data_IF_567116376971
#
_entry.id   IF_567116376971
#
_cell.length_a   1.000
_cell.length_b   1.000
_cell.length_c   1.000
_cell.angle_alpha   90.00
_cell.angle_beta   90.00
_cell.angle_gamma   90.00
#
_symmetry.space_group_name_H-M   'P 1'
#
loop_
_entity.id
_entity.type
_entity.pdbx_description
1 polymer ?
#
# COMPACT_ATOMS: atom_id res chain seq x y z
N UNK A 1 29.87 28.94 -21.07
CA UNK A 1 29.81 27.40 -21.07
C UNK A 1 29.47 27.32 -19.11
N UNK A 2 30.32 27.20 -18.49
CA UNK A 2 29.98 26.64 -17.31
C UNK A 2 29.68 26.72 -16.50
N UNK A 3 28.11 27.74 -16.72
CA UNK A 3 26.90 28.47 -15.77
C UNK A 3 25.77 27.30 -16.29
N UNK A 4 25.76 26.74 -17.80
CA UNK A 4 24.87 25.71 -17.98
C UNK A 4 24.41 24.88 -17.06
N UNK A 5 25.71 23.96 -16.49
CA UNK A 5 26.08 23.04 -15.74
C UNK A 5 25.17 22.82 -14.06
N UNK A 6 25.43 24.37 -13.68
CA UNK A 6 25.02 24.72 -12.41
C UNK A 6 23.42 24.93 -12.46
N UNK A 7 23.24 25.19 -13.38
CA UNK A 7 21.72 24.84 -13.77
C UNK A 7 20.75 23.77 -13.77
N UNK A 8 21.57 22.85 -14.18
CA UNK A 8 21.29 21.85 -14.58
C UNK A 8 21.46 20.76 -12.99
N UNK A 9 22.07 21.11 -12.45
CA UNK A 9 22.51 20.50 -10.80
C UNK A 9 21.39 20.76 -10.35
N UNK A 10 21.03 22.43 -9.90
CA UNK A 10 20.14 22.68 -9.08
C UNK A 10 18.80 22.09 -8.98
N UNK A 11 18.01 22.17 -10.26
CA UNK A 11 16.78 21.44 -10.82
C UNK A 11 17.22 20.37 -10.29
N UNK A 12 18.13 18.96 -10.42
CA UNK A 12 18.02 18.12 -10.27
C UNK A 12 17.59 17.79 -9.15
N UNK A 13 18.65 18.40 -7.72
CA UNK A 13 18.26 18.78 -6.34
C UNK A 13 16.77 18.84 -5.82
N UNK A 14 15.90 19.55 -6.83
CA UNK A 14 14.43 19.72 -6.40
C UNK A 14 13.73 18.50 -6.61
N UNK A 15 14.06 18.12 -7.88
CA UNK A 15 13.03 16.70 -7.84
C UNK A 15 13.55 16.16 -6.89
N UNK A 16 14.37 15.58 -6.27
CA UNK A 16 14.94 14.46 -5.42
C UNK A 16 14.40 15.00 -4.02
N UNK A 17 14.08 16.51 -3.93
CA UNK A 17 13.57 16.61 -2.35
C UNK A 17 12.06 16.55 -2.27
N UNK A 18 11.51 17.02 -3.37
CA UNK A 18 10.10 16.50 -3.29
C UNK A 18 9.84 14.82 -3.17
N UNK A 19 10.01 14.12 -3.60
CA UNK A 19 9.58 12.33 -3.95
C UNK A 19 10.31 11.55 -2.47
N UNK A 20 10.96 12.87 -1.85
CA UNK A 20 11.16 12.77 -0.14
C UNK A 20 10.04 12.40 0.62
N UNK A 21 9.09 12.78 0.58
CA UNK A 21 7.88 12.90 1.39
C UNK A 21 6.76 12.22 1.36
N UNK A 22 6.93 11.38 0.22
CA UNK A 22 5.91 10.15 -0.27
C UNK A 22 5.82 9.06 0.61
N UNK A 23 4.75 8.87 1.37
CA UNK A 23 4.38 7.54 1.72
C UNK A 23 4.62 6.55 1.31
N UNK A 24 5.24 6.00 1.69
CA UNK A 24 4.83 4.23 1.33
C UNK A 24 4.15 3.26 1.67
N UNK A 25 3.90 2.11 1.31
CA UNK A 25 3.21 1.39 2.08
C UNK A 25 3.37 0.50 3.20
N UNK A 26 5.22 -0.21 2.65
CA UNK A 26 6.23 -0.14 4.08
C UNK A 26 6.21 0.59 5.26
N UNK A 27 6.25 1.89 5.46
CA UNK A 27 6.57 3.00 6.26
C UNK A 27 4.88 2.97 6.95
N UNK A 28 3.51 3.03 5.79
CA UNK A 28 2.32 3.01 6.28
C UNK A 28 2.19 1.79 7.31
N UNK A 29 2.59 0.80 6.70
CA UNK A 29 1.81 -0.21 7.90
C UNK A 29 2.90 -0.56 9.53
N UNK A 30 4.10 0.12 9.15
CA UNK A 30 5.15 -0.11 10.11
C UNK A 30 4.83 1.03 11.27
N UNK A 31 4.13 2.42 10.72
CA UNK A 31 2.99 3.15 11.60
C UNK A 31 2.15 2.59 12.35
N UNK A 32 1.41 1.72 11.68
CA UNK A 32 0.08 1.05 12.35
C UNK A 32 -1.21 2.30 11.13
N UNK A 33 -0.54 2.72 10.13
CA UNK A 33 -1.67 3.09 9.79
C UNK A 33 -2.97 3.33 8.68
N UNK A 34 -2.05 1.83 8.37
CA UNK A 34 -2.75 0.54 7.18
C UNK A 34 -2.21 -0.77 7.47
N UNK A 35 -3.22 -1.59 7.00
CA UNK A 35 -3.17 -3.06 7.07
C UNK A 35 -3.64 -3.95 6.50
N UNK A 36 -3.55 -5.22 6.57
CA UNK A 36 -3.88 -5.95 5.39
C UNK A 36 -5.47 -6.61 5.84
N UNK A 37 -5.59 -6.81 4.86
CA UNK A 37 -7.44 -7.57 5.00
C UNK A 37 -7.56 -8.90 4.52
N UNK A 38 -8.64 -9.23 4.79
CA UNK A 38 -8.60 -10.49 4.56
C UNK A 38 -9.75 -10.63 2.84
N UNK A 39 -9.92 -9.55 2.56
CA UNK A 39 -10.01 -9.53 0.84
C UNK A 39 -9.08 -9.02 -0.14
N UNK A 40 -8.09 -9.42 0.30
CA UNK A 40 -7.35 -9.12 -0.47
C UNK A 40 -6.54 -7.77 -0.83
N UNK A 41 -7.14 -6.56 -0.20
CA UNK A 41 -6.87 -5.09 -0.38
C UNK A 41 -6.67 -4.62 1.08
N UNK A 42 -5.78 -3.29 1.10
CA UNK A 42 -5.14 -2.72 2.56
C UNK A 42 -6.58 -1.49 2.59
N UNK A 43 -6.49 -1.85 3.77
CA UNK A 43 -7.62 -0.50 4.64
C UNK A 43 -6.97 0.24 5.71
N UNK A 44 -7.17 1.43 5.57
CA UNK A 44 -7.03 2.52 6.51
C UNK A 44 -7.39 1.73 7.81
N UNK A 45 -6.29 2.36 9.16
CA UNK A 45 -6.55 1.49 10.70
C UNK A 45 -7.72 3.16 10.85
N UNK A 46 -8.47 2.98 11.91
CA UNK A 46 -9.05 3.90 11.89
C UNK A 46 -8.71 5.39 12.74
N UNK A 47 -7.79 5.27 13.25
CA UNK A 47 -7.22 6.58 13.38
C UNK A 47 -6.47 7.15 12.33
N UNK A 48 -6.15 6.55 11.30
CA UNK A 48 -5.44 6.92 10.40
C UNK A 48 -6.25 7.43 9.06
N UNK A 49 -8.13 7.33 9.19
CA UNK A 49 -8.63 6.86 8.39
C UNK A 49 -9.50 8.54 7.49
N UNK A 50 -8.74 9.57 8.24
CA UNK A 50 -9.32 11.12 7.80
C UNK A 50 -8.07 11.53 7.14
N UNK A 51 -6.79 10.86 6.97
CA UNK A 51 -5.34 11.75 6.71
C UNK A 51 -5.63 10.87 4.62
N UNK A 52 -5.21 12.56 4.77
CA UNK A 52 -5.32 12.08 2.49
C UNK A 52 -4.10 11.51 2.20
N UNK A 53 -3.00 11.39 3.20
CA UNK A 53 -2.11 10.58 2.48
C UNK A 53 -2.08 8.92 2.29
N UNK A 54 -2.59 9.13 3.46
CA UNK A 54 -3.42 7.47 4.14
C UNK A 54 -4.82 6.67 2.81
N UNK A 55 -5.12 7.56 2.42
CA UNK A 55 -6.45 7.39 1.51
C UNK A 55 -5.34 7.14 0.41
N UNK A 56 -4.76 8.14 -0.08
CA UNK A 56 -4.63 8.25 -1.29
C UNK A 56 -3.38 6.90 -1.70
N UNK A 57 -2.74 6.31 -0.22
CA UNK A 57 -1.73 5.84 -0.78
C UNK A 57 -2.94 4.43 -0.68
N UNK A 58 -3.70 3.78 -0.21
CA UNK A 58 -4.82 3.24 0.32
C UNK A 58 -5.52 2.63 -1.57
N UNK A 59 -5.80 3.93 -1.95
CA UNK A 59 -6.37 3.79 -3.41
C UNK A 59 -5.22 3.42 -4.20
N UNK A 60 -4.46 3.95 -4.39
CA UNK A 60 -2.94 3.64 -5.44
C UNK A 60 -2.39 1.96 -5.27
N UNK A 61 -2.58 1.50 -3.96
CA UNK A 61 -2.39 0.16 -3.55
C UNK A 61 -3.55 -0.87 -4.20
N UNK A 62 -4.30 -0.40 -3.82
CA UNK A 62 -5.85 -1.18 -4.06
C UNK A 62 -5.89 -0.85 -5.34
N UNK A 63 -6.18 -0.16 -5.95
CA UNK A 63 -5.75 -0.24 -7.81
C UNK A 63 -4.89 -0.93 -8.29
N UNK A 64 -3.89 -0.82 -8.00
CA UNK A 64 -2.72 -1.67 -8.27
C UNK A 64 -3.41 -3.29 -8.46
N UNK A 65 -3.34 -3.51 -7.09
CA UNK A 65 -3.70 -4.87 -6.93
C UNK A 65 -4.72 -5.56 -7.40
N UNK A 66 -6.48 -4.75 -7.58
CA UNK A 66 -7.11 -5.01 -8.68
C UNK A 66 -7.33 -5.39 -10.00
N UNK A 67 -6.16 -4.68 -10.51
CA UNK A 67 -5.42 -5.08 -11.62
C UNK A 67 -4.82 -6.58 -12.17
N UNK A 68 -3.78 -6.46 -11.35
CA UNK A 68 -2.79 -8.07 -10.92
C UNK A 68 -4.16 -8.99 -10.60
N UNK A 69 -5.10 -9.15 -10.03
CA UNK A 69 -5.73 -10.04 -9.16
C UNK A 69 -6.77 -10.48 -10.59
N UNK A 70 -7.16 -9.28 -11.37
CA UNK A 70 -8.10 -9.18 -12.88
C UNK A 70 -6.66 -10.47 -14.00
N UNK A 71 -5.45 -10.02 -13.79
CA UNK A 71 -4.67 -10.55 -14.61
C UNK A 71 -4.66 -11.86 -14.01
N UNK A 72 -4.50 -12.36 -13.20
CA UNK A 72 -3.93 -13.85 -12.25
C UNK A 72 -5.46 -14.63 -12.12
N UNK A 73 -6.56 -13.87 -12.73
CA UNK A 73 -8.03 -14.30 -12.63
C UNK A 73 -7.99 -15.25 -13.93
N UNK A 74 -7.90 -14.54 -15.32
CA UNK A 74 -7.58 -14.69 -16.72
C UNK A 74 -6.61 -15.74 -16.59
N UNK A 75 -5.64 -15.48 -15.80
CA UNK A 75 -4.65 -16.67 -16.43
C UNK A 75 -4.76 -17.93 -15.94
N UNK A 76 -5.32 -17.80 -15.01
CA UNK A 76 -6.20 -19.49 -13.77
C UNK A 76 -7.27 -19.75 -14.22
N UNK A 77 -7.96 -18.27 -14.89
CA UNK A 77 -9.83 -19.17 -15.02
C UNK A 77 -10.22 -19.00 -13.84
N UNK A 78 -10.20 -18.29 -12.92
CA UNK A 78 -10.94 -18.03 -11.87
C UNK A 78 -11.37 -16.16 -11.61
N UNK A 79 -12.02 -16.59 -10.97
CA UNK A 79 -12.66 -15.18 -10.29
C UNK A 79 -11.77 -14.08 -9.77
N UNK A 80 -11.57 -12.90 -10.01
CA UNK A 80 -10.96 -11.93 -9.36
C UNK A 80 -10.81 -12.02 -8.02
N UNK A 81 -12.26 -12.25 -7.84
CA UNK A 81 -12.60 -12.15 -6.34
C UNK A 81 -11.85 -13.54 -5.64
N UNK A 82 -12.17 -14.17 -6.01
CA UNK A 82 -11.52 -15.48 -5.61
C UNK A 82 -9.97 -15.41 -5.27
N UNK A 83 -9.26 -14.55 -6.60
CA UNK A 83 -7.75 -14.43 -6.33
C UNK A 83 -7.66 -13.56 -5.17
N UNK A 84 -8.30 -12.78 -5.30
CA UNK A 84 -8.23 -11.65 -4.21
C UNK A 84 -8.50 -12.49 -2.77
N UNK A 85 -9.26 -12.91 -2.14
CA UNK A 85 -9.46 -13.94 -1.25
C UNK A 85 -8.01 -14.81 -0.96
N UNK A 86 -8.00 -15.24 -1.66
CA UNK A 86 -6.53 -16.26 -1.55
C UNK A 86 -5.14 -15.35 -1.15
N UNK A 87 -5.28 -14.04 -1.82
CA UNK A 87 -3.86 -13.40 -1.60
C UNK A 87 -4.33 -12.12 -0.14
N UNK A 88 -5.34 -12.30 0.06
CA UNK A 88 -5.70 -11.91 1.54
C UNK A 88 -4.97 -12.75 2.40
N UNK A 89 -5.81 -13.75 3.17
CA UNK A 89 -5.28 -14.95 3.37
C UNK A 89 -3.79 -15.25 3.53
N UNK A 90 -3.08 -15.03 2.88
CA UNK A 90 -1.66 -15.62 2.56
C UNK A 90 -1.14 -13.59 3.19
N UNK A 91 -1.46 -12.51 2.75
CA UNK A 91 -0.55 -11.42 3.73
C UNK A 91 -1.34 -10.89 4.93
N UNK A 92 -2.08 -11.72 5.29
CA UNK A 92 -2.76 -11.29 6.54
C UNK A 92 -1.72 -12.46 7.43
N UNK A 93 -1.61 -13.49 6.50
CA UNK A 93 -1.20 -14.62 7.96
C UNK A 93 0.20 -14.41 7.39
N UNK A 94 1.05 -13.50 6.95
CA UNK A 94 2.41 -13.77 6.75
C UNK A 94 2.90 -12.00 7.51
N UNK A 95 1.36 -11.33 7.47
CA UNK A 95 1.95 -9.96 8.38
C UNK A 95 2.45 -9.93 9.60
N UNK A 96 4.33 -9.55 9.42
CA UNK A 96 4.93 -9.06 10.37
C UNK A 96 4.33 -8.79 11.59
N UNK A 97 4.92 -9.24 12.66
CA UNK A 97 4.54 -8.85 14.36
C UNK A 97 4.69 -6.91 14.26
N UNK A 98 3.88 -6.40 14.81
CA UNK A 98 3.23 -5.21 15.08
C UNK A 98 2.68 -4.99 13.79
N UNK A 99 2.39 -4.98 12.70
CA UNK A 99 1.39 -4.97 11.81
C UNK A 99 -0.01 -5.40 12.37
N UNK A 100 -0.91 -3.98 11.99
CA UNK A 100 -2.15 -4.36 12.33
C UNK A 100 -3.20 -5.09 10.94
N UNK A 101 -3.79 -6.15 10.98
CA UNK A 101 -4.55 -6.80 10.37
C UNK A 101 -5.76 -6.52 10.30
N UNK A 102 -7.12 -6.97 9.83
CA UNK A 102 -8.11 -6.67 10.17
C UNK A 102 -9.01 -8.15 9.86
N UNK A 103 -9.01 -8.24 11.17
CA UNK A 103 -9.82 -9.70 11.43
C UNK A 103 -11.26 -10.03 11.11
N UNK A 104 -11.35 -11.18 11.02
CA UNK A 104 -13.10 -11.55 10.16
C UNK A 104 -14.19 -10.98 10.86
N UNK A 105 -14.19 -10.18 11.93
CA UNK A 105 -15.12 -9.88 13.10
C UNK A 105 -15.07 -8.41 12.75
N UNK A 106 -14.24 -7.78 11.80
CA UNK A 106 -13.69 -6.25 11.22
C UNK A 106 -13.20 -5.48 12.50
N UNK A 107 -12.47 -6.03 13.34
CA UNK A 107 -12.04 -5.82 14.38
C UNK A 107 -10.38 -5.30 13.96
N UNK A 108 -9.52 -4.27 14.36
CA UNK A 108 -8.21 -4.62 13.81
C UNK A 108 -7.52 -4.96 14.87
N UNK A 109 -6.27 -6.31 14.15
CA UNK A 109 -5.61 -6.97 15.65
C UNK A 109 -4.06 -6.68 14.83
N UNK A 110 -3.54 -6.05 16.38
CA UNK A 110 -2.00 -6.26 15.78
C UNK A 110 -1.51 -7.69 16.00
N UNK A 111 -0.36 -7.86 15.16
CA UNK A 111 0.14 -9.34 15.01
C UNK A 111 1.36 -9.18 16.27
N UNK A 112 0.97 -10.53 17.17
CA UNK A 112 2.08 -10.45 18.06
C UNK A 112 3.52 -11.54 17.85
#
# INVERSE_FOLDING_TARGET
MRKFINCGLAALTLLISSSAFALTLDEAKQQGLVGETFSGYIAAVDKASSRQDVSGLVKEINTARTQKYSELAQTNRMKADEVAKIAGQKLVTRAPQGEYVLGINGKWLKKE
#
